data_IF_587316495960
#
_entry.id   IF_587316495960
#
_cell.length_a   1.000
_cell.length_b   1.000
_cell.length_c   1.000
_cell.angle_alpha   90.00
_cell.angle_beta   90.00
_cell.angle_gamma   90.00
#
_symmetry.space_group_name_H-M   'P 1'
#
loop_
_entity.id
_entity.type
_entity.pdbx_description
1 polymer ?
#
# COMPACT_ATOMS: atom_id res chain seq x y z
N UNK A 1 -11.11 -4.24 -15.21
CA UNK A 1 -9.45 -4.92 -15.24
C UNK A 1 -9.09 -3.88 -14.39
N UNK A 2 -8.24 -4.49 -12.77
CA UNK A 2 -7.62 -3.66 -11.64
C UNK A 2 -6.14 -2.67 -13.03
N UNK A 3 -5.87 -1.58 -12.63
CA UNK A 3 -4.68 -0.98 -12.86
C UNK A 3 -3.58 -0.74 -11.95
N UNK A 4 -2.28 -1.32 -11.39
CA UNK A 4 -1.94 -1.47 -10.80
C UNK A 4 -0.68 -0.09 -11.05
N UNK A 5 -0.62 0.72 -11.97
CA UNK A 5 -0.05 2.00 -12.52
C UNK A 5 -0.62 3.44 -11.68
N UNK A 6 -1.80 2.80 -11.39
CA UNK A 6 -2.48 4.05 -10.64
C UNK A 6 -3.37 3.58 -9.33
N UNK A 7 -3.23 4.49 -8.06
CA UNK A 7 -3.40 4.15 -6.98
C UNK A 7 -3.87 5.29 -6.10
N UNK A 8 -4.81 5.36 -5.27
CA UNK A 8 -4.92 5.97 -4.05
C UNK A 8 -4.34 5.54 -3.05
N UNK A 9 -3.46 6.45 -2.03
CA UNK A 9 -2.90 6.25 -0.79
C UNK A 9 -3.89 6.31 -0.13
N UNK A 10 -4.52 5.78 1.01
CA UNK A 10 -5.72 5.91 1.82
C UNK A 10 -4.80 6.13 3.38
N UNK A 11 -5.58 7.05 4.55
CA UNK A 11 -5.78 6.81 5.54
C UNK A 11 -7.00 6.02 6.35
N UNK A 12 -7.14 5.07 6.64
CA UNK A 12 -8.10 4.01 6.65
C UNK A 12 -9.05 4.46 5.52
N UNK A 13 -10.48 4.64 5.64
CA UNK A 13 -10.86 4.43 4.10
C UNK A 13 -10.77 6.41 3.37
N UNK A 14 -10.41 7.34 3.87
CA UNK A 14 -9.83 8.84 3.23
C UNK A 14 -8.75 8.51 2.17
N UNK A 15 -8.93 9.38 1.54
CA UNK A 15 -7.94 9.53 0.58
C UNK A 15 -6.98 10.90 0.75
N UNK A 16 -5.92 10.34 0.89
CA UNK A 16 -4.70 11.17 1.46
C UNK A 16 -3.26 11.37 0.40
N UNK A 17 -3.51 10.92 -0.33
CA UNK A 17 -2.60 10.99 -1.75
C UNK A 17 -3.62 10.00 -3.31
N UNK A 18 -3.06 10.94 -4.23
CA UNK A 18 -3.16 10.33 -6.00
C UNK A 18 -1.64 9.80 -6.71
N UNK A 19 -1.34 8.60 -6.81
CA UNK A 19 -0.46 8.20 -7.66
C UNK A 19 -0.35 7.78 -9.31
N UNK A 20 0.39 8.37 -10.15
CA UNK A 20 0.51 7.52 -11.11
C UNK A 20 1.73 7.71 -11.19
N UNK A 21 2.34 6.14 -11.58
CA UNK A 21 3.22 5.81 -11.75
C UNK A 21 4.09 5.94 -13.39
N UNK A 22 2.99 5.75 -14.05
CA UNK A 22 3.50 6.04 -15.73
C UNK A 22 1.92 7.41 -15.95
N UNK A 23 2.38 8.09 -15.85
CA UNK A 23 1.21 9.60 -16.31
C UNK A 23 1.14 9.13 -17.61
N UNK A 24 0.07 9.70 -18.55
CA UNK A 24 -0.65 9.75 -19.85
C UNK A 24 0.19 10.65 -20.93
N UNK A 25 0.97 11.51 -20.28
CA UNK A 25 1.59 12.57 -20.96
C UNK A 25 2.98 11.66 -21.07
N UNK A 26 3.80 10.88 -20.59
CA UNK A 26 5.06 10.56 -20.59
C UNK A 26 5.43 10.82 -19.58
N UNK A 27 6.17 10.44 -18.44
CA UNK A 27 6.93 11.14 -17.43
C UNK A 27 7.26 9.73 -16.21
N UNK A 28 8.36 10.55 -15.26
CA UNK A 28 8.36 9.96 -14.01
C UNK A 28 7.42 9.96 -12.84
N UNK A 29 6.70 9.04 -11.86
CA UNK A 29 6.07 9.02 -11.31
C UNK A 29 5.48 10.45 -10.79
N UNK A 30 3.81 10.38 -10.57
CA UNK A 30 3.32 11.87 -10.36
C UNK A 30 2.62 11.38 -9.12
N UNK A 31 2.46 12.78 -8.02
CA UNK A 31 1.93 12.22 -7.25
C UNK A 31 0.73 13.89 -6.27
N UNK A 32 0.00 13.99 -6.42
CA UNK A 32 -1.04 14.55 -5.44
C UNK A 32 -1.57 14.27 -4.21
N UNK A 33 -0.85 15.04 -3.31
CA UNK A 33 -1.38 14.90 -1.72
C UNK A 33 -2.57 15.87 -1.65
N UNK A 34 -3.23 15.32 -0.85
CA UNK A 34 -4.96 16.00 -0.37
C UNK A 34 -4.19 16.95 1.23
N UNK A 35 -3.30 15.87 1.89
CA UNK A 35 -3.26 16.43 3.19
C UNK A 35 -2.22 16.92 3.42
N UNK A 36 -1.65 18.11 4.67
CA UNK A 36 -0.65 18.61 5.25
C UNK A 36 -0.38 17.75 6.43
N UNK A 37 0.48 16.85 6.44
CA UNK A 37 0.74 16.37 7.75
C UNK A 37 1.93 15.60 7.48
N UNK A 38 3.26 15.82 8.07
CA UNK A 38 4.37 14.80 8.10
C UNK A 38 4.74 13.44 8.56
N UNK A 39 3.59 13.09 9.24
CA UNK A 39 3.63 11.50 9.11
C UNK A 39 2.63 10.94 8.55
N UNK A 40 2.01 11.66 7.55
CA UNK A 40 0.72 10.35 6.96
C UNK A 40 0.96 10.97 5.43
N UNK A 41 1.72 12.28 5.08
CA UNK A 41 2.09 12.47 3.67
C UNK A 41 3.12 11.50 3.10
N UNK A 42 2.59 11.38 1.22
CA UNK A 42 3.35 10.48 0.66
C UNK A 42 4.14 10.40 0.17
N UNK A 43 4.21 12.46 -0.22
CA UNK A 43 5.76 12.91 -0.67
C UNK A 43 5.94 14.07 0.07
N UNK A 44 7.29 14.76 0.40
CA UNK A 44 7.46 16.34 0.84
C UNK A 44 6.43 17.39 0.12
N UNK A 45 6.57 17.42 -1.34
CA UNK A 45 6.19 18.09 -2.26
C UNK A 45 3.99 17.79 -2.52
N UNK A 46 3.67 18.84 -2.15
CA UNK A 46 1.96 18.92 -2.42
C UNK A 46 1.68 18.13 -3.65
N UNK A 47 2.38 18.61 -4.48
CA UNK A 47 1.68 18.04 -6.00
C UNK A 47 2.84 18.35 -6.72
N UNK A 48 3.45 16.99 -7.95
CA UNK A 48 4.16 17.09 -9.04
C UNK A 48 5.18 15.53 -9.04
N UNK A 49 5.69 15.61 -9.78
CA UNK A 49 6.84 14.59 -10.06
C UNK A 49 7.67 14.41 -9.16
N UNK A 50 7.45 12.47 -8.65
CA UNK A 50 8.54 12.15 -7.63
C UNK A 50 9.86 11.58 -8.46
N UNK A 51 11.13 11.57 -7.90
CA UNK A 51 12.24 10.23 -8.60
C UNK A 51 11.74 8.91 -8.26
N UNK A 52 12.33 8.13 -8.93
CA UNK A 52 12.31 6.57 -8.66
C UNK A 52 12.64 6.15 -6.97
N UNK A 53 14.10 7.29 -6.89
CA UNK A 53 14.60 6.95 -5.62
C UNK A 53 13.41 6.99 -4.30
N UNK A 54 12.84 8.00 -4.61
CA UNK A 54 11.85 8.26 -3.52
C UNK A 54 10.79 7.54 -3.68
N UNK A 55 10.17 6.72 -4.55
CA UNK A 55 9.35 5.50 -5.16
C UNK A 55 9.59 4.39 -4.12
N UNK A 56 10.92 3.93 -4.60
CA UNK A 56 11.68 2.64 -4.05
C UNK A 56 12.03 2.74 -2.91
N UNK A 57 12.16 4.10 -2.07
CA UNK A 57 12.10 4.36 -0.17
C UNK A 57 10.75 4.28 -0.20
N UNK A 58 10.00 4.78 -0.73
CA UNK A 58 8.25 4.72 0.16
C UNK A 58 8.24 2.99 -0.05
N UNK A 59 8.01 2.10 -1.37
CA UNK A 59 7.98 0.66 -1.34
C UNK A 59 8.88 -0.07 -0.34
N UNK A 60 10.14 0.51 0.26
CA UNK A 60 10.80 -0.13 1.18
C UNK A 60 10.20 -0.43 1.99
N UNK A 61 9.71 0.83 2.95
CA UNK A 61 8.66 1.09 4.16
C UNK A 61 7.74 0.01 4.26
N UNK A 62 7.15 -0.16 2.89
CA UNK A 62 5.73 -0.76 2.61
C UNK A 62 6.33 -2.44 2.75
N UNK A 63 7.27 -2.68 2.47
CA UNK A 63 7.62 -4.23 2.58
C UNK A 63 8.52 -4.85 3.38
N UNK A 64 8.57 -6.20 3.86
CA UNK A 64 9.73 -6.47 4.43
C UNK A 64 10.81 -6.69 4.02
N UNK A 65 11.93 -6.47 4.98
CA UNK A 65 12.98 -6.62 4.55
C UNK A 65 13.66 -8.00 3.91
N UNK A 66 14.55 -8.41 2.76
CA UNK A 66 14.59 -8.88 2.24
C UNK A 66 15.45 -10.11 3.18
N UNK A 67 16.29 -9.71 3.95
CA UNK A 67 16.92 -10.72 4.89
C UNK A 67 16.24 -10.62 6.14
N UNK A 68 15.14 -10.63 6.49
CA UNK A 68 13.96 -10.64 7.54
C UNK A 68 14.11 -12.53 7.72
N UNK A 69 14.64 -12.85 8.37
CA UNK A 69 14.37 -14.46 9.00
C UNK A 69 13.81 -15.32 8.33
N UNK A 70 12.07 -14.96 8.48
CA UNK A 70 10.82 -15.80 7.78
C UNK A 70 10.70 -15.11 6.21
N UNK A 71 11.51 -14.67 5.80
CA UNK A 71 11.31 -13.78 4.53
C UNK A 71 10.66 -15.18 3.35
N UNK A 72 10.85 -16.34 3.98
CA UNK A 72 10.97 -17.16 2.56
C UNK A 72 9.14 -17.62 2.50
N UNK A 73 8.92 -17.79 4.33
CA UNK A 73 7.45 -18.32 4.56
C UNK A 73 6.81 -16.81 4.20
N UNK A 74 7.06 -15.62 4.11
CA UNK A 74 6.08 -14.38 4.04
C UNK A 74 5.94 -14.70 2.96
N UNK A 75 6.93 -14.65 1.77
CA UNK A 75 6.96 -14.75 0.04
C UNK A 75 5.81 -15.96 0.12
N UNK A 76 5.76 -17.31 0.62
CA UNK A 76 4.91 -18.27 -0.05
C UNK A 76 3.85 -18.07 0.52
N UNK A 77 3.36 -17.07 1.53
CA UNK A 77 1.96 -17.25 2.12
C UNK A 77 1.32 -16.04 1.14
N UNK A 78 2.00 -14.74 0.46
CA UNK A 78 2.00 -14.12 -0.81
C UNK A 78 1.59 -14.85 -2.13
N UNK A 79 2.08 -16.08 -2.05
CA UNK A 79 2.55 -16.91 -3.45
C UNK A 79 3.15 -16.40 -4.05
N UNK A 80 4.67 -15.68 -4.10
CA UNK A 80 5.81 -15.51 -4.46
C UNK A 80 6.53 -16.29 -4.20
N UNK A 81 7.47 -16.36 -5.40
CA UNK A 81 8.24 -17.43 -5.70
C UNK A 81 9.78 -16.54 -5.35
N UNK A 82 9.80 -15.10 -5.89
CA UNK A 82 11.14 -14.15 -5.62
C UNK A 82 10.95 -12.66 -5.02
N UNK A 83 11.72 -12.01 -4.49
CA UNK A 83 11.61 -11.33 -3.66
C UNK A 83 10.99 -9.95 -4.60
N UNK A 84 9.81 -8.95 -4.72
CA UNK A 84 9.94 -8.03 -5.58
C UNK A 84 8.83 -7.32 -4.81
N UNK A 85 9.46 -5.99 -4.13
CA UNK A 85 8.58 -5.02 -3.80
C UNK A 85 7.66 -4.23 -3.89
N UNK A 86 7.23 -4.30 -5.33
CA UNK A 86 5.65 -3.79 -5.87
C UNK A 86 4.76 -5.17 -5.69
N UNK A 87 5.29 -6.35 -6.85
CA UNK A 87 4.58 -7.46 -6.26
C UNK A 87 4.03 -7.64 -4.90
N UNK A 88 4.81 -7.46 -3.64
CA UNK A 88 4.42 -7.74 -2.46
C UNK A 88 3.41 -6.69 -1.57
N UNK A 89 3.70 -5.48 -2.26
CA UNK A 89 2.55 -3.93 -2.46
C UNK A 89 1.68 -4.47 -3.19
N UNK A 90 1.60 -5.10 -4.02
CA UNK A 90 -0.01 -5.50 -4.81
C UNK A 90 -0.62 -6.46 -4.07
N UNK A 91 0.11 -7.62 -3.63
CA UNK A 91 -0.63 -8.51 -2.73
C UNK A 91 -1.43 -8.22 -1.41
N UNK A 92 -0.48 -6.96 -1.05
CA UNK A 92 -0.37 -6.44 0.88
C UNK A 92 -1.70 -5.31 1.04
N UNK A 93 -1.36 -4.42 -0.31
CA UNK A 93 -1.65 -3.24 -0.30
C UNK A 93 -0.92 -2.33 0.07
N UNK A 94 0.30 -2.75 0.61
CA UNK A 94 1.19 -1.49 1.58
C UNK A 94 0.81 -1.62 2.79
N UNK A 95 0.18 -2.65 3.64
CA UNK A 95 -0.54 -2.53 4.97
C UNK A 95 0.58 -2.38 6.32
N UNK A 96 0.81 -1.91 6.78
CA UNK A 96 1.73 -1.85 7.96
C UNK A 96 0.89 -2.16 9.60
N UNK A 97 1.39 -2.69 10.07
CA UNK A 97 1.29 -3.03 11.85
C UNK A 97 0.99 -1.83 12.48
N UNK A 98 1.82 -0.38 11.86
CA UNK A 98 1.94 0.43 12.84
C UNK A 98 0.97 1.56 12.53
N UNK A 99 0.34 1.47 11.10
CA UNK A 99 -0.16 2.62 10.96
C UNK A 99 -1.41 1.86 9.88
N UNK A 100 -2.72 3.01 9.77
CA UNK A 100 -3.27 2.62 9.15
C UNK A 100 -3.78 3.32 7.36
N UNK A 101 -2.61 3.33 6.82
CA UNK A 101 -1.92 3.77 5.57
C UNK A 101 -1.83 2.48 4.52
N UNK A 102 -2.71 2.78 3.29
CA UNK A 102 -3.00 1.53 2.20
C UNK A 102 -3.44 2.21 1.12
N UNK A 103 -2.73 1.45 0.10
CA UNK A 103 -3.28 1.63 -1.36
C UNK A 103 -4.16 0.78 -1.73
N UNK A 104 -5.62 1.80 -2.60
CA UNK A 104 -6.34 1.27 -3.20
C UNK A 104 -5.86 1.23 -5.11
N UNK A 105 -5.96 -0.08 -5.60
CA UNK A 105 -5.71 0.36 -7.11
C UNK A 105 -6.66 0.91 -8.16
N UNK A 106 -6.65 1.21 -8.75
CA UNK A 106 -7.57 1.82 -9.88
C UNK A 106 -8.12 0.62 -10.15
N UNK A 107 -9.62 0.91 -9.67
CA UNK A 107 -10.89 -0.47 -10.40
C UNK A 107 -10.92 -1.14 -9.02
N UNK A 108 -10.52 -1.44 -7.52
CA UNK A 108 -10.70 -1.71 -6.85
C UNK A 108 -11.96 -0.90 -5.88
N UNK A 109 -12.72 -1.56 -5.20
CA UNK A 109 -13.61 -1.40 -4.47
C UNK A 109 -13.03 -1.33 -2.94
N UNK A 110 -12.16 -1.70 -2.38
CA UNK A 110 -11.86 -2.34 -1.20
C UNK A 110 -11.85 -1.12 -0.42
N UNK A 111 -11.61 -1.42 1.17
CA UNK A 111 -12.09 -0.65 2.52
C UNK A 111 -11.21 -0.51 3.05
N UNK A 112 -10.48 -0.19 3.88
CA UNK A 112 -9.63 -0.17 5.25
C UNK A 112 -9.93 -1.80 5.96
N UNK A 113 -11.25 -2.27 6.05
CA UNK A 113 -11.90 -3.66 6.30
C UNK A 113 -10.96 -4.44 6.02
N UNK A 114 -10.94 -4.46 4.97
CA UNK A 114 -10.96 -5.49 3.55
C UNK A 114 -9.35 -5.96 3.86
N UNK A 115 -8.62 -5.24 4.29
CA UNK A 115 -7.05 -5.40 3.83
C UNK A 115 -6.15 -5.06 5.56
N UNK A 116 -7.03 -4.52 6.11
CA UNK A 116 -6.18 -3.97 7.40
C UNK A 116 -5.87 -5.89 8.20
N UNK A 117 -4.47 -5.28 9.16
CA UNK A 117 -3.86 -6.59 9.40
C UNK A 117 -4.60 -6.94 10.79
N UNK A 118 -5.60 -5.87 12.19
CA UNK A 118 -6.01 -6.20 12.67
C UNK A 118 -7.41 -5.67 12.93
N UNK A 119 -7.97 -6.71 12.00
CA UNK A 119 -9.60 -6.21 12.27
C UNK A 119 -10.38 -5.81 13.52
N UNK A 120 -10.25 -6.93 14.27
CA UNK A 120 -10.38 -6.92 15.89
C UNK A 120 -10.32 -6.28 16.65
N UNK A 121 -9.33 -4.80 16.20
CA UNK A 121 -9.23 -3.86 16.73
C UNK A 121 -10.07 -2.22 16.45
N UNK A 122 -10.63 -2.61 14.96
CA UNK A 122 -11.14 -1.33 14.80
C UNK A 122 -12.68 -1.85 14.24
N UNK A 123 -12.59 -2.67 14.40
CA UNK A 123 -14.05 -3.64 14.05
C UNK A 123 -14.53 -4.94 14.95
N UNK A 124 -14.67 -4.42 16.00
CA UNK A 124 -14.79 -5.69 17.48
C UNK A 124 -16.56 -6.24 17.37
N UNK A 125 -16.95 -5.62 16.36
CA UNK A 125 -18.20 -6.08 16.84
C UNK A 125 -18.88 -7.49 16.21
N UNK A 126 -17.71 -7.73 14.91
CA UNK A 126 -18.00 -8.58 13.82
C UNK A 126 -17.29 -10.12 14.24
N UNK A 127 -17.99 -11.06 14.32
CA UNK A 127 -17.88 -12.88 14.61
C UNK A 127 -16.27 -12.98 13.62
N UNK A 128 -15.57 -13.45 14.30
CA UNK A 128 -13.96 -14.05 13.57
C UNK A 128 -14.55 -14.85 13.05
N UNK A 129 -14.45 -14.92 11.51
CA UNK A 129 -14.68 -15.69 10.19
C UNK A 129 -13.18 -16.74 10.33
N UNK A 130 -12.73 -16.64 10.99
CA UNK A 130 -11.46 -17.70 10.76
C UNK A 130 -11.49 -19.14 12.09
N UNK A 131 -12.77 -19.16 11.98
CA UNK A 131 -12.72 -20.88 13.02
C UNK A 131 -13.95 -21.72 11.99
N UNK A 132 -13.31 -22.20 11.20
CA UNK A 132 -14.15 -23.14 9.98
C UNK A 132 -13.10 -23.12 8.75
N UNK A 133 -12.02 -23.38 8.96
CA UNK A 133 -11.30 -24.75 8.00
C UNK A 133 -10.69 -25.64 8.33
#
# INVERSE_FOLDING_TARGET
>A
MIDYMSFDVLWMDDIIAHVELKPANGGTPYVINYIDDFNKQFSPTMEGHISLEELERWLKWRTFPPTRVNAKELLASLEMQAYNRWGIVRKTHGVMADDEIWLRFKGETLTHRDVCLRKELYYPEEPNFREFQ
#
